data_IF_844055038084
#
_entry.id   IF_844055038084
#
_cell.length_a   1.000
_cell.length_b   1.000
_cell.length_c   1.000
_cell.angle_alpha   90.00
_cell.angle_beta   90.00
_cell.angle_gamma   90.00
#
_symmetry.space_group_name_H-M   'P 1'
#
loop_
_entity.id
_entity.type
_entity.pdbx_description
1 polymer ?
#
# COMPACT_ATOMS: atom_id res chain seq x y z
N UNK A 1 -38.49 -44.25 -41.40
CA UNK A 1 -38.14 -43.54 -40.08
C UNK A 1 -37.28 -42.00 -40.25
N UNK A 2 -37.78 -40.80 -40.99
CA UNK A 2 -37.15 -39.52 -40.92
C UNK A 2 -36.91 -39.03 -39.93
N UNK A 3 -35.48 -39.37 -39.37
CA UNK A 3 -34.94 -38.31 -38.73
C UNK A 3 -35.05 -36.68 -38.58
N UNK A 4 -36.01 -35.95 -37.97
CA UNK A 4 -36.17 -35.33 -38.14
C UNK A 4 -34.45 -34.13 -37.85
N UNK A 5 -34.89 -33.00 -39.00
CA UNK A 5 -34.05 -31.99 -38.66
C UNK A 5 -33.28 -31.52 -37.17
N UNK A 6 -34.40 -31.82 -36.38
CA UNK A 6 -34.33 -31.08 -34.49
C UNK A 6 -33.42 -32.20 -34.08
N UNK A 7 -33.83 -33.51 -34.54
CA UNK A 7 -33.64 -34.57 -33.66
C UNK A 7 -31.84 -34.81 -33.83
N UNK A 8 -31.43 -34.30 -35.32
CA UNK A 8 -29.94 -34.62 -35.65
C UNK A 8 -28.98 -33.40 -34.96
N UNK A 9 -30.33 -32.20 -35.04
CA UNK A 9 -29.36 -30.94 -34.17
C UNK A 9 -29.05 -31.03 -32.72
N UNK A 10 -30.24 -32.08 -31.88
CA UNK A 10 -29.37 -32.11 -30.56
C UNK A 10 -28.69 -33.03 -30.19
N UNK A 11 -28.90 -34.40 -31.21
CA UNK A 11 -27.77 -35.40 -31.57
C UNK A 11 -26.30 -34.90 -31.36
N UNK A 12 -26.10 -33.88 -32.35
CA UNK A 12 -24.55 -32.63 -32.39
C UNK A 12 -24.47 -32.16 -31.54
N UNK A 13 -25.50 -31.64 -30.57
CA UNK A 13 -25.01 -30.73 -29.33
C UNK A 13 -24.30 -31.34 -28.06
N UNK A 14 -25.48 -32.73 -28.04
CA UNK A 14 -25.07 -33.90 -27.04
C UNK A 14 -23.39 -34.15 -27.34
N UNK A 15 -23.07 -34.27 -28.38
CA UNK A 15 -21.60 -35.16 -28.81
C UNK A 15 -20.84 -33.90 -28.83
N UNK A 16 -21.12 -32.22 -29.19
CA UNK A 16 -20.02 -31.39 -29.05
C UNK A 16 -19.90 -31.22 -27.35
N UNK A 17 -20.83 -31.12 -26.56
CA UNK A 17 -20.95 -31.38 -24.97
C UNK A 17 -20.09 -32.37 -24.47
N UNK A 18 -20.10 -33.54 -24.70
CA UNK A 18 -19.51 -34.86 -24.37
C UNK A 18 -17.92 -34.73 -24.87
N UNK A 19 -17.72 -34.07 -25.92
CA UNK A 19 -16.53 -34.12 -26.63
C UNK A 19 -15.50 -33.24 -26.10
N UNK A 20 -16.51 -31.74 -24.85
CA UNK A 20 -15.67 -30.68 -24.71
C UNK A 20 -15.40 -31.02 -23.36
N UNK A 21 -16.52 -31.64 -22.71
CA UNK A 21 -16.12 -32.35 -21.27
C UNK A 21 -14.79 -33.19 -21.59
N UNK A 22 -15.13 -34.49 -22.15
CA UNK A 22 -13.98 -35.31 -22.40
C UNK A 22 -12.39 -34.78 -22.58
N UNK A 23 -12.28 -33.38 -23.44
CA UNK A 23 -11.37 -32.68 -23.77
C UNK A 23 -11.01 -32.00 -22.53
N UNK A 24 -11.78 -31.34 -21.87
CA UNK A 24 -11.60 -30.84 -20.50
C UNK A 24 -10.85 -31.69 -19.56
N UNK A 25 -11.20 -32.79 -19.58
CA UNK A 25 -11.03 -33.86 -18.32
C UNK A 25 -9.54 -34.44 -19.00
N UNK A 26 -9.37 -34.73 -19.98
CA UNK A 26 -8.07 -34.98 -20.47
C UNK A 26 -6.73 -33.68 -20.22
N UNK A 27 -7.53 -32.74 -20.52
CA UNK A 27 -6.48 -31.23 -20.85
C UNK A 27 -6.30 -30.53 -19.24
N UNK A 28 -7.26 -30.55 -18.47
CA UNK A 28 -7.41 -29.50 -17.10
C UNK A 28 -7.21 -30.25 -16.00
N UNK A 29 -6.74 -30.66 -15.11
CA UNK A 29 -6.63 -30.86 -13.94
C UNK A 29 -7.47 -29.55 -12.75
N UNK A 30 -8.22 -30.86 -12.26
CA UNK A 30 -9.34 -30.30 -11.21
C UNK A 30 -8.54 -29.93 -9.62
N UNK A 31 -9.36 -28.98 -9.12
CA UNK A 31 -8.40 -27.89 -8.17
C UNK A 31 -8.35 -29.44 -7.02
N UNK A 32 -8.92 -30.73 -7.09
CA UNK A 32 -8.58 -31.76 -5.76
C UNK A 32 -7.30 -32.22 -6.53
N UNK A 33 -6.94 -32.41 -7.67
CA UNK A 33 -5.89 -33.22 -8.22
C UNK A 33 -4.70 -31.90 -8.23
N UNK A 34 -4.86 -30.55 -8.71
CA UNK A 34 -3.71 -29.81 -8.25
C UNK A 34 -3.86 -29.63 -6.72
N UNK A 35 -4.33 -29.49 -5.81
CA UNK A 35 -4.32 -29.80 -4.22
C UNK A 35 -3.23 -30.68 -3.83
N UNK A 36 -3.82 -32.00 -4.38
CA UNK A 36 -3.03 -33.37 -3.98
C UNK A 36 -1.66 -33.48 -4.48
N UNK A 37 -1.30 -32.90 -5.57
CA UNK A 37 -0.19 -32.52 -6.42
C UNK A 37 0.61 -31.75 -5.90
N UNK A 38 0.31 -30.45 -5.17
CA UNK A 38 0.82 -29.52 -4.57
C UNK A 38 1.23 -30.20 -3.13
N UNK A 39 0.01 -30.43 -2.11
CA UNK A 39 0.69 -31.24 -1.27
C UNK A 39 1.82 -32.31 -1.00
N UNK A 40 1.87 -32.92 -2.14
CA UNK A 40 2.81 -33.75 -2.47
C UNK A 40 4.36 -33.09 -2.68
N UNK A 41 4.35 -31.74 -3.03
CA UNK A 41 5.40 -31.22 -2.99
C UNK A 41 5.76 -30.76 -2.27
N UNK A 42 4.68 -29.87 -0.81
CA UNK A 42 5.25 -29.92 -0.07
C UNK A 42 5.44 -30.85 0.99
N UNK A 43 4.91 -32.15 1.08
CA UNK A 43 5.85 -32.89 1.76
C UNK A 43 7.19 -33.28 1.53
N UNK A 44 7.21 -33.41 0.20
CA UNK A 44 8.63 -33.73 -0.16
C UNK A 44 9.64 -33.16 0.38
N UNK A 45 9.40 -31.88 -0.30
CA UNK A 45 10.50 -30.50 0.21
C UNK A 45 10.31 -30.09 1.64
N UNK A 46 9.34 -29.96 2.20
CA UNK A 46 9.25 -29.11 3.64
C UNK A 46 8.60 -29.86 4.48
N UNK A 47 7.99 -31.25 4.66
CA UNK A 47 7.62 -32.27 5.45
C UNK A 47 6.23 -31.40 5.97
N UNK A 48 5.89 -31.55 7.29
CA UNK A 48 5.03 -30.93 7.82
C UNK A 48 4.77 -29.12 8.33
N UNK A 49 5.93 -28.64 7.74
CA UNK A 49 6.08 -27.51 7.88
C UNK A 49 5.27 -26.18 7.34
N UNK A 50 5.34 -26.01 6.36
CA UNK A 50 4.65 -25.18 5.45
C UNK A 50 2.80 -26.11 5.36
N UNK A 51 1.74 -25.41 5.42
CA UNK A 51 0.79 -25.71 5.11
C UNK A 51 0.16 -24.24 3.86
N UNK A 52 -0.99 -24.30 3.10
CA UNK A 52 -1.66 -23.62 2.23
C UNK A 52 -2.97 -22.66 2.01
N UNK A 53 -3.48 -22.21 1.92
CA UNK A 53 -4.71 -21.37 1.71
C UNK A 53 -4.67 -21.15 0.20
N UNK A 54 -6.19 -20.65 -0.17
CA UNK A 54 -7.05 -19.63 -1.27
C UNK A 54 -6.04 -20.45 -2.43
N UNK A 55 -5.79 -22.28 -2.68
CA UNK A 55 -5.77 -22.70 -3.54
C UNK A 55 -6.26 -22.50 -5.12
N UNK A 56 -6.37 -21.72 -6.25
CA UNK A 56 -7.29 -21.50 -6.99
C UNK A 56 -6.79 -21.42 -8.52
N UNK A 57 -7.58 -21.87 -9.75
CA UNK A 57 -6.88 -21.75 -11.14
C UNK A 57 -6.35 -20.09 -10.90
N UNK A 58 -5.24 -19.87 -11.91
CA UNK A 58 -4.89 -18.70 -12.47
C UNK A 58 -4.67 -18.62 -14.02
N UNK A 59 -5.39 -17.92 -14.87
CA UNK A 59 -4.98 -17.94 -16.46
C UNK A 59 -3.98 -17.65 -17.01
N UNK A 60 -2.85 -17.95 -16.99
CA UNK A 60 -1.51 -17.04 -17.88
C UNK A 60 -1.76 -16.45 -19.13
N UNK A 61 -2.32 -15.89 -19.87
CA UNK A 61 -2.71 -15.48 -20.78
C UNK A 61 -1.24 -15.25 -21.76
N UNK A 62 -0.07 -15.68 -21.24
CA UNK A 62 0.68 -15.58 -22.09
C UNK A 62 1.30 -16.25 -22.88
N UNK A 63 1.04 -18.54 -21.92
CA UNK A 63 1.22 -19.87 -22.38
C UNK A 63 0.08 -20.13 -22.51
N UNK A 64 -1.04 -19.77 -22.37
CA UNK A 64 -2.65 -20.01 -21.99
C UNK A 64 -2.46 -21.64 -21.63
N UNK A 65 -1.42 -21.92 -20.48
CA UNK A 65 -1.81 -23.28 -20.11
C UNK A 65 -2.69 -23.42 -18.92
N UNK A 66 -3.66 -24.49 -19.24
CA UNK A 66 -4.89 -24.51 -18.37
C UNK A 66 -4.64 -24.72 -17.29
N UNK A 67 -3.53 -25.39 -16.74
CA UNK A 67 -2.90 -25.75 -15.30
C UNK A 67 -1.93 -25.11 -14.30
N UNK A 68 -2.23 -23.65 -14.23
CA UNK A 68 -1.68 -22.96 -14.05
C UNK A 68 -2.37 -22.37 -12.74
N UNK A 69 -2.08 -22.50 -11.16
CA UNK A 69 -2.58 -22.36 -10.24
C UNK A 69 -2.04 -21.48 -9.48
N UNK A 70 -2.60 -20.57 -8.70
CA UNK A 70 -1.98 -19.63 -7.51
C UNK A 70 -2.54 -20.09 -5.82
N UNK A 71 -1.79 -20.10 -5.40
CA UNK A 71 -1.66 -20.46 -3.64
C UNK A 71 -1.17 -19.51 -3.03
N UNK A 72 -1.95 -18.92 -1.77
CA UNK A 72 -0.64 -18.75 -0.56
C UNK A 72 -0.15 -19.94 0.26
N UNK A 73 1.02 -20.05 0.80
CA UNK A 73 1.96 -20.96 1.38
C UNK A 73 2.27 -20.52 2.34
N UNK A 74 2.43 -20.96 3.64
CA UNK A 74 2.43 -20.43 4.80
C UNK A 74 3.33 -21.57 5.70
N UNK A 75 4.11 -20.98 6.93
CA UNK A 75 4.71 -21.69 8.02
C UNK A 75 3.92 -21.54 8.98
N UNK A 76 3.31 -22.92 9.00
CA UNK A 76 1.95 -23.20 10.49
C UNK A 76 2.42 -22.91 11.51
N UNK A 77 3.63 -23.05 12.07
CA UNK A 77 4.36 -22.37 12.98
C UNK A 77 4.30 -20.58 13.69
N UNK A 78 4.72 -19.85 12.46
CA UNK A 78 4.87 -18.51 12.08
C UNK A 78 4.48 -17.99 10.97
N UNK A 79 2.94 -17.77 10.71
CA UNK A 79 1.96 -17.62 9.68
C UNK A 79 2.44 -16.27 9.00
N UNK A 80 3.17 -15.13 10.03
CA UNK A 80 4.16 -14.11 8.75
C UNK A 80 4.73 -14.73 7.88
N UNK A 81 5.49 -15.79 8.45
CA UNK A 81 6.08 -16.38 6.67
C UNK A 81 5.28 -16.47 5.92
N UNK A 82 4.41 -15.53 5.16
CA UNK A 82 3.74 -16.08 3.73
C UNK A 82 4.24 -15.77 2.56
N UNK A 83 3.62 -16.28 1.65
CA UNK A 83 4.49 -16.20 0.52
C UNK A 83 3.51 -16.70 -0.75
N UNK A 84 2.71 -15.98 -1.78
CA UNK A 84 2.05 -15.96 -3.01
C UNK A 84 2.83 -16.43 -4.08
N UNK A 85 2.55 -17.81 -4.76
CA UNK A 85 3.16 -18.51 -5.55
C UNK A 85 1.95 -18.98 -6.69
N UNK A 86 2.65 -19.03 -8.00
CA UNK A 86 2.01 -19.81 -8.99
C UNK A 86 2.83 -20.95 -9.25
N UNK A 87 1.73 -22.00 -9.57
CA UNK A 87 2.71 -23.34 -10.14
C UNK A 87 1.58 -23.60 -11.17
N UNK A 88 2.49 -24.71 -12.08
CA UNK A 88 1.63 -25.92 -13.03
C UNK A 88 1.44 -27.04 -12.39
N UNK A 89 0.16 -27.30 -11.72
CA UNK A 89 -0.42 -28.33 -11.23
C UNK A 89 -0.04 -29.90 -11.95
N UNK A 90 0.30 -29.93 -13.14
CA UNK A 90 1.05 -31.32 -14.04
C UNK A 90 2.41 -31.46 -13.33
N UNK A 91 3.32 -30.68 -13.16
CA UNK A 91 4.86 -30.97 -12.95
C UNK A 91 5.01 -30.47 -11.58
N UNK A 92 4.53 -30.19 -10.64
CA UNK A 92 5.00 -29.45 -9.32
C UNK A 92 5.41 -31.01 -8.51
N UNK A 93 4.19 -32.05 -8.49
CA UNK A 93 4.31 -32.87 -7.56
C UNK A 93 5.90 -33.92 -7.59
N UNK A 94 6.92 -33.58 -8.61
CA UNK A 94 8.15 -33.96 -8.52
C UNK A 94 8.97 -32.74 -8.97
N UNK A 95 8.96 -31.72 -8.37
CA UNK A 95 10.03 -30.12 -8.29
C UNK A 95 10.27 -30.41 -7.25
N UNK A 96 11.96 -30.38 -6.97
CA UNK A 96 12.55 -30.02 -6.09
C UNK A 96 12.44 -28.60 -5.42
N UNK A 97 12.65 -27.78 -6.33
CA UNK A 97 11.99 -26.41 -6.18
C UNK A 97 11.17 -25.44 -7.32
N UNK A 98 10.19 -24.78 -6.73
CA UNK A 98 9.23 -23.90 -8.19
C UNK A 98 10.42 -22.86 -8.76
N UNK A 99 10.29 -22.80 -10.31
CA UNK A 99 10.96 -21.54 -10.83
C UNK A 99 10.36 -20.33 -10.53
N UNK A 100 11.28 -19.09 -10.80
CA UNK A 100 10.77 -17.67 -10.28
C UNK A 100 9.53 -17.54 -11.06
N UNK A 101 8.14 -16.64 -10.62
CA UNK A 101 7.09 -16.57 -11.16
C UNK A 101 6.84 -14.77 -10.98
N UNK A 102 8.05 -14.70 -10.44
CA UNK A 102 7.94 -12.77 -10.67
C UNK A 102 9.75 -12.19 -11.18
N UNK A 103 9.47 -11.26 -11.65
CA UNK A 103 10.91 -10.71 -12.38
C UNK A 103 12.35 -10.64 -11.33
N UNK A 104 12.44 -10.98 -10.25
CA UNK A 104 13.45 -10.98 -9.39
C UNK A 104 14.18 -12.26 -9.49
N UNK A 105 14.25 -13.69 -10.09
CA UNK A 105 14.84 -14.70 -10.89
C UNK A 105 14.82 -15.45 -9.52
N UNK A 106 14.22 -15.24 -8.31
CA UNK A 106 14.19 -16.08 -7.13
C UNK A 106 13.38 -17.36 -7.31
N UNK A 107 13.89 -18.59 -6.77
CA UNK A 107 12.85 -19.23 -6.52
C UNK A 107 12.36 -19.17 -5.20
N UNK A 108 11.16 -20.52 -5.18
CA UNK A 108 10.25 -20.52 -4.05
C UNK A 108 11.36 -20.30 -3.17
N UNK A 109 11.98 -21.37 -2.88
CA UNK A 109 12.72 -21.64 -1.57
C UNK A 109 13.49 -20.47 -1.19
N UNK A 110 14.01 -19.49 -2.15
CA UNK A 110 15.08 -18.46 -2.15
C UNK A 110 14.07 -17.26 -1.48
N UNK A 111 12.76 -17.12 -2.00
CA UNK A 111 11.91 -16.57 -1.56
C UNK A 111 11.31 -16.52 0.18
N UNK A 112 11.68 -18.11 0.34
CA UNK A 112 10.97 -18.42 1.50
C UNK A 112 12.01 -18.60 2.99
N UNK A 113 12.35 -18.69 2.45
CA UNK A 113 14.37 -18.18 3.31
C UNK A 113 14.52 -16.64 3.47
N UNK A 114 14.63 -16.01 2.47
CA UNK A 114 14.47 -14.51 2.68
C UNK A 114 12.99 -13.83 3.11
N UNK A 115 12.17 -14.41 3.63
CA UNK A 115 10.80 -14.42 3.91
C UNK A 115 11.10 -14.51 5.57
N UNK A 116 11.76 -15.54 6.01
CA UNK A 116 12.02 -16.07 7.19
C UNK A 116 12.84 -14.84 7.97
N UNK A 117 14.05 -14.90 6.93
CA UNK A 117 14.82 -13.59 7.60
C UNK A 117 14.19 -12.41 8.06
N UNK A 118 13.31 -11.58 7.12
CA UNK A 118 12.76 -10.79 7.39
C UNK A 118 11.74 -10.86 8.58
N UNK A 119 10.88 -12.01 8.77
CA UNK A 119 9.96 -12.18 10.38
C UNK A 119 10.89 -12.08 10.68
N UNK A 120 12.56 -12.78 10.84
CA UNK A 120 13.43 -12.87 12.44
C UNK A 120 14.10 -10.93 12.36
N UNK A 121 13.94 -10.62 11.55
CA UNK A 121 14.48 -8.89 11.50
C UNK A 121 13.38 -8.62 12.47
N UNK A 122 11.96 -8.55 11.86
CA UNK A 122 11.39 -7.91 12.68
C UNK A 122 10.73 -7.94 13.65
N UNK A 123 10.84 -9.28 14.88
CA UNK A 123 11.01 -9.20 15.83
C UNK A 123 12.16 -9.14 16.89
N UNK A 124 13.67 -9.08 16.21
CA UNK A 124 14.70 -8.27 16.30
C UNK A 124 14.35 -7.37 17.17
N UNK A 125 14.03 -6.29 16.20
CA UNK A 125 14.00 -4.80 16.27
C UNK A 125 12.71 -4.42 17.05
N UNK A 126 11.51 -5.08 17.12
CA UNK A 126 10.43 -4.99 17.66
C UNK A 126 10.62 -5.65 19.79
N UNK A 127 11.88 -6.45 19.31
CA UNK A 127 12.27 -6.75 20.95
C UNK A 127 12.80 -5.73 21.48
N UNK A 128 13.89 -5.03 20.90
CA UNK A 128 14.34 -3.73 21.02
C UNK A 128 13.53 -2.40 21.53
N UNK A 129 12.81 -2.51 20.58
CA UNK A 129 11.78 -1.58 20.75
C UNK A 129 10.87 -1.63 22.01
N UNK A 130 10.62 -2.59 22.18
CA UNK A 130 9.36 -2.64 23.49
C UNK A 130 9.91 -2.31 24.88
N UNK A 131 11.28 -2.45 25.04
CA UNK A 131 11.51 -1.98 26.51
C UNK A 131 11.54 -0.45 26.80
N UNK A 132 11.85 0.34 25.42
CA UNK A 132 11.28 2.27 25.47
C UNK A 132 9.93 2.44 25.21
N UNK A 133 8.84 1.22 25.45
CA UNK A 133 7.56 1.38 25.72
C UNK A 133 7.30 2.08 24.08
N UNK A 134 7.61 0.72 23.25
CA UNK A 134 6.80 1.28 21.77
C UNK A 134 6.46 -0.37 21.00
N UNK A 135 5.38 -0.54 21.21
CA UNK A 135 5.30 -1.49 20.08
C UNK A 135 5.20 -1.59 18.94
N UNK A 136 6.02 -2.11 18.11
CA UNK A 136 5.70 -2.22 16.42
C UNK A 136 4.68 -3.34 15.77
N UNK A 137 4.27 -2.94 14.65
CA UNK A 137 3.17 -3.89 14.10
C UNK A 137 3.77 -3.88 12.71
N UNK A 138 4.05 -4.28 12.07
CA UNK A 138 4.94 -4.69 10.56
C UNK A 138 4.02 -4.72 9.65
N UNK A 139 3.17 -3.87 8.84
CA UNK A 139 2.33 -4.27 7.81
C UNK A 139 3.25 -4.51 6.30
N UNK A 140 2.76 -4.58 5.05
CA UNK A 140 3.24 -4.65 3.83
C UNK A 140 3.96 -3.43 3.59
N UNK A 141 3.56 -2.26 3.46
CA UNK A 141 3.52 -0.92 3.18
C UNK A 141 4.03 0.21 4.68
N UNK A 142 3.74 -0.42 5.54
CA UNK A 142 3.64 0.52 6.32
C UNK A 142 4.33 0.00 8.13
N UNK A 143 4.85 0.51 8.96
CA UNK A 143 5.07 0.17 10.29
C UNK A 143 4.66 1.19 11.28
N UNK A 144 3.21 0.73 12.17
CA UNK A 144 2.74 1.44 13.36
C UNK A 144 3.72 1.25 14.58
N UNK A 145 3.92 2.56 14.56
CA UNK A 145 5.06 2.81 15.76
C UNK A 145 4.00 2.60 16.58
N UNK A 146 3.09 1.94 17.95
CA UNK A 146 2.32 2.23 19.09
C UNK A 146 2.89 2.84 20.11
N UNK A 147 2.99 3.90 20.79
CA UNK A 147 3.20 4.32 22.27
C UNK A 147 2.67 3.53 23.61
N UNK A 148 3.46 2.96 24.08
CA UNK A 148 2.63 2.64 25.02
C UNK A 148 2.64 3.61 26.01
N UNK A 149 3.14 4.66 26.36
CA UNK A 149 2.62 5.93 27.27
C UNK A 149 2.82 7.25 26.69
N UNK A 150 2.48 8.51 27.64
CA UNK A 150 2.59 9.60 26.88
C UNK A 150 4.26 9.85 26.80
N UNK A 151 4.84 10.15 25.57
CA UNK A 151 6.00 11.06 25.47
C UNK A 151 6.01 11.82 25.04
N UNK A 152 6.97 12.80 25.46
CA UNK A 152 7.34 14.29 25.12
C UNK A 152 7.44 14.32 23.72
N UNK A 153 7.54 15.20 22.70
CA UNK A 153 7.58 14.96 21.05
C UNK A 153 9.28 14.73 20.99
N UNK A 154 10.05 15.11 21.53
CA UNK A 154 11.58 15.08 21.93
C UNK A 154 11.70 13.44 21.67
N UNK A 155 11.08 12.47 23.17
CA UNK A 155 11.69 11.08 23.20
C UNK A 155 10.65 10.34 21.88
N UNK A 156 9.68 10.90 21.46
CA UNK A 156 9.29 10.41 20.00
C UNK A 156 10.45 10.05 19.13
N UNK A 157 10.57 10.93 18.84
CA UNK A 157 11.57 11.75 17.87
C UNK A 157 13.14 10.35 17.79
N UNK A 158 13.56 10.83 19.52
CA UNK A 158 14.79 9.71 19.44
C UNK A 158 14.21 8.36 19.60
N UNK A 159 13.25 7.87 19.87
CA UNK A 159 12.93 6.52 19.79
C UNK A 159 12.55 6.23 18.09
N UNK A 160 12.06 7.08 17.53
CA UNK A 160 12.31 6.98 16.13
C UNK A 160 13.28 6.51 15.41
N UNK A 161 14.37 7.21 16.08
CA UNK A 161 15.84 7.96 15.04
C UNK A 161 16.56 6.47 16.09
N UNK A 162 16.40 5.67 17.16
CA UNK A 162 16.68 4.54 17.37
C UNK A 162 16.20 3.26 16.50
N UNK A 163 14.81 3.70 16.09
CA UNK A 163 14.39 2.34 15.14
C UNK A 163 14.39 2.55 13.95
N UNK A 164 15.58 3.76 13.02
CA UNK A 164 16.33 3.93 11.94
C UNK A 164 17.50 2.96 12.19
N UNK A 165 17.90 3.18 13.01
CA UNK A 165 19.31 2.97 13.65
C UNK A 165 19.17 1.62 13.66
N UNK A 166 18.33 1.24 14.08
CA UNK A 166 18.34 -0.85 14.40
C UNK A 166 17.92 -0.92 12.78
N UNK A 167 16.79 -0.82 12.30
CA UNK A 167 16.55 -1.10 10.37
C UNK A 167 17.23 -0.44 9.70
N UNK A 168 18.67 0.43 9.90
CA UNK A 168 20.12 0.62 8.63
C UNK A 168 20.96 -0.46 9.33
N UNK A 169 21.32 -1.02 10.67
CA UNK A 169 22.01 -2.32 10.90
C UNK A 169 21.37 -3.38 10.32
N UNK A 170 20.38 -3.96 10.03
CA UNK A 170 19.84 -5.06 9.50
C UNK A 170 20.00 -4.85 8.03
N UNK A 171 20.83 -5.99 7.38
CA UNK A 171 21.16 -6.08 6.14
C UNK A 171 19.84 -5.76 5.40
N UNK A 172 20.30 -4.28 4.29
CA UNK A 172 19.18 -4.05 3.20
C UNK A 172 18.57 -4.77 2.24
N UNK A 173 18.93 -6.06 1.73
CA UNK A 173 18.46 -6.97 0.68
C UNK A 173 17.18 -7.58 1.06
N UNK A 174 17.06 -7.92 2.50
CA UNK A 174 16.37 -8.71 3.09
C UNK A 174 14.78 -7.82 3.34
N UNK A 175 15.20 -6.45 3.83
CA UNK A 175 14.32 -5.31 4.32
C UNK A 175 12.28 -5.48 3.10
N UNK A 176 12.80 -5.75 1.85
CA UNK A 176 11.39 -6.01 0.63
C UNK A 176 10.90 -4.52 0.33
N UNK A 177 11.41 -3.52 1.52
CA UNK A 177 10.95 -2.14 1.24
C UNK A 177 11.91 -1.53 0.27
N UNK A 178 10.88 -1.17 -1.35
CA UNK A 178 11.49 -0.52 -2.36
C UNK A 178 11.32 1.32 -2.21
N UNK A 179 12.45 1.39 -1.90
CA UNK A 179 12.80 2.65 -1.58
C UNK A 179 11.85 3.63 -0.80
N UNK A 180 10.79 3.07 0.11
CA UNK A 180 10.56 4.22 1.31
C UNK A 180 9.73 3.05 1.78
N UNK A 181 9.54 3.50 3.74
CA UNK A 181 8.37 2.81 4.43
C UNK A 181 8.03 3.69 5.34
N UNK A 182 6.68 3.97 4.95
CA UNK A 182 6.29 4.63 6.67
C UNK A 182 6.08 4.30 7.65
N UNK A 183 6.31 4.95 9.01
CA UNK A 183 6.31 4.59 9.90
C UNK A 183 5.01 5.59 10.95
N UNK A 184 4.18 4.90 11.13
CA UNK A 184 2.96 5.57 12.00
C UNK A 184 3.29 5.64 13.13
N UNK A 185 3.26 6.80 13.55
CA UNK A 185 3.11 7.09 14.88
C UNK A 185 1.77 7.60 15.90
N UNK A 186 1.13 6.30 16.77
CA UNK A 186 0.24 6.10 17.59
C UNK A 186 0.35 6.19 18.93
N UNK A 187 -0.66 7.43 19.40
CA UNK A 187 -0.40 7.69 20.39
C UNK A 187 -1.71 6.96 21.64
N UNK A 188 -1.18 6.79 22.77
CA UNK A 188 -1.89 6.04 23.50
C UNK A 188 -3.18 6.55 24.17
N UNK A 189 -3.64 8.00 24.08
CA UNK A 189 -4.74 8.68 23.95
C UNK A 189 -5.77 8.84 23.03
N UNK A 190 -6.83 8.39 23.25
CA UNK A 190 -7.88 8.50 22.17
C UNK A 190 -7.96 9.83 21.52
N UNK A 191 -8.64 9.97 20.13
CA UNK A 191 -8.58 10.96 19.50
C UNK A 191 -7.24 11.67 19.08
N UNK A 192 -6.04 11.03 19.28
CA UNK A 192 -5.01 11.65 18.70
C UNK A 192 -4.93 11.67 17.35
N UNK A 193 -4.57 12.37 16.56
CA UNK A 193 -4.51 12.29 15.35
C UNK A 193 -2.64 11.46 15.03
N UNK A 194 -2.64 10.66 14.54
CA UNK A 194 -1.44 9.65 14.30
C UNK A 194 -0.89 10.40 13.19
N UNK A 195 0.53 10.83 13.24
CA UNK A 195 1.64 11.10 12.68
C UNK A 195 2.27 10.05 11.68
N UNK A 196 2.94 10.13 11.00
CA UNK A 196 3.69 9.71 9.82
C UNK A 196 4.62 9.68 9.39
N UNK A 197 6.40 9.42 10.24
CA UNK A 197 7.33 9.60 9.30
C UNK A 197 7.72 8.89 8.00
N UNK A 198 8.20 9.64 6.55
CA UNK A 198 8.34 8.91 5.61
C UNK A 198 9.67 8.61 5.98
N UNK A 199 9.97 7.51 5.97
CA UNK A 199 11.29 6.91 5.61
C UNK A 199 11.61 6.27 4.33
N UNK A 200 12.69 6.66 4.23
CA UNK A 200 12.98 6.91 2.63
C UNK A 200 14.85 6.49 2.08
N UNK A 201 15.31 6.20 0.94
CA UNK A 201 16.31 5.72 0.67
C UNK A 201 16.20 6.65 -0.25
N UNK A 202 17.72 7.74 -0.01
CA UNK A 202 18.59 8.44 -0.79
C UNK A 202 19.77 8.20 -0.39
N UNK A 203 20.81 8.79 -1.91
CA UNK A 203 22.04 7.95 -1.83
C UNK A 203 22.20 7.12 -1.37
N UNK A 204 21.50 6.00 -1.00
CA UNK A 204 21.57 4.52 -0.76
C UNK A 204 21.71 4.14 0.95
N UNK A 205 21.20 5.67 1.53
CA UNK A 205 21.12 5.96 2.95
C UNK A 205 19.92 5.85 3.34
N UNK A 206 19.50 5.53 4.22
CA UNK A 206 17.99 5.39 4.94
C UNK A 206 17.95 6.93 6.06
N UNK A 207 16.91 7.36 5.51
CA UNK A 207 16.82 8.46 6.46
C UNK A 207 15.21 9.00 6.55
N UNK A 208 14.70 10.02 7.57
CA UNK A 208 13.59 10.38 7.69
C UNK A 208 13.50 11.62 7.03
N UNK A 209 12.40 11.68 5.69
CA UNK A 209 12.16 12.96 5.38
C UNK A 209 11.27 14.19 6.22
N UNK A 210 10.33 13.36 6.31
CA UNK A 210 9.20 14.71 6.58
C UNK A 210 8.34 13.67 7.37
N UNK A 211 7.91 14.78 8.37
CA UNK A 211 6.69 14.23 9.52
C UNK A 211 5.35 15.33 9.01
N UNK A 212 4.24 14.03 9.13
CA UNK A 212 2.44 14.38 8.25
C UNK A 212 1.46 13.93 9.45
N UNK A 213 0.52 14.18 8.99
CA UNK A 213 -0.18 13.86 9.63
C UNK A 213 -0.89 12.30 8.65
N UNK A 214 -1.27 11.63 9.38
CA UNK A 214 -1.47 10.22 8.79
C UNK A 214 -2.55 9.80 8.19
N UNK A 215 -3.41 10.16 7.07
CA UNK A 215 -3.91 10.05 6.54
C UNK A 215 -5.40 8.71 5.87
N UNK A 216 -4.21 7.42 7.10
CA UNK A 216 -5.00 6.29 6.96
C UNK A 216 -6.15 6.23 7.86
N UNK A 217 -5.79 7.26 8.76
CA UNK A 217 -6.67 7.08 9.61
C UNK A 217 -8.24 7.32 9.91
N UNK A 218 -9.30 6.45 10.16
CA UNK A 218 -10.66 7.08 9.81
C UNK A 218 -10.81 8.63 10.38
N UNK A 219 -10.55 9.00 11.81
CA UNK A 219 -10.62 10.15 12.55
C UNK A 219 -9.92 11.44 11.71
N UNK A 220 -8.86 11.21 10.65
CA UNK A 220 -8.49 12.03 10.10
C UNK A 220 -9.65 12.69 8.42
N UNK A 221 -10.41 11.67 8.26
CA UNK A 221 -11.57 12.13 7.35
C UNK A 221 -12.41 13.54 7.88
N UNK A 222 -12.48 12.85 9.19
CA UNK A 222 -13.34 13.96 9.89
C UNK A 222 -12.71 15.47 10.33
N UNK A 223 -11.58 15.57 10.31
CA UNK A 223 -10.70 16.45 10.92
C UNK A 223 -10.55 17.47 9.21
N UNK A 224 -10.29 16.41 8.20
CA UNK A 224 -10.45 16.80 6.88
C UNK A 224 -11.25 17.77 6.09
N UNK A 225 -12.34 16.87 6.15
CA UNK A 225 -13.87 17.97 5.84
C UNK A 225 -14.38 19.35 6.98
N UNK A 226 -13.01 19.40 8.02
CA UNK A 226 -13.49 20.65 8.93
C UNK A 226 -12.70 21.54 8.21
N UNK A 227 -11.30 21.26 7.92
CA UNK A 227 -10.56 21.95 7.02
C UNK A 227 -10.90 22.27 5.48
N UNK A 228 -11.41 21.67 5.09
CA UNK A 228 -11.89 21.85 3.74
C UNK A 228 -12.77 22.79 3.80
N UNK A 229 -13.69 22.48 4.46
CA UNK A 229 -14.88 24.06 4.78
C UNK A 229 -14.54 24.96 4.78
N UNK A 230 -13.41 25.13 5.91
CA UNK A 230 -12.84 27.03 6.40
C UNK A 230 -11.92 27.19 5.09
N UNK A 231 -11.15 26.11 4.11
CA UNK A 231 -10.74 26.67 3.07
C UNK A 231 -11.60 27.34 1.67
N UNK A 232 -12.38 25.95 1.78
CA UNK A 232 -13.72 26.92 1.19
C UNK A 232 -14.61 27.92 1.09
N UNK A 233 -14.58 28.36 2.34
CA UNK A 233 -15.31 29.44 2.77
C UNK A 233 -13.91 30.33 2.60
N UNK A 234 -13.01 30.28 2.90
CA UNK A 234 -11.81 31.46 2.92
C UNK A 234 -11.88 32.07 0.78
N UNK A 235 -11.72 30.64 0.34
CA UNK A 235 -11.89 30.90 -1.10
C UNK A 235 -13.15 31.93 -1.72
N UNK A 236 -14.57 31.37 -1.46
CA UNK A 236 -15.57 31.64 -1.78
C UNK A 236 -15.84 32.91 -1.41
N UNK A 237 -15.17 34.05 0.09
CA UNK A 237 -15.01 35.31 0.38
C UNK A 237 -13.76 35.63 -0.30
N UNK A 238 -12.50 35.26 -0.91
CA UNK A 238 -11.83 36.42 -1.45
C UNK A 238 -11.34 35.97 -2.59
N UNK A 239 -11.23 34.94 -3.11
CA UNK A 239 -10.94 34.36 -4.87
C UNK A 239 -11.93 33.97 -5.12
N UNK A 240 -13.59 34.52 -5.25
CA UNK A 240 -14.68 33.36 -5.64
C UNK A 240 -14.93 32.89 -7.20
N UNK A 241 -13.49 32.98 -8.17
CA UNK A 241 -13.41 32.42 -9.43
C UNK A 241 -12.36 31.08 -8.86
N UNK A 242 -12.20 30.52 -7.73
CA UNK A 242 -11.39 29.66 -7.42
C UNK A 242 -11.99 28.68 -6.61
N UNK A 243 -11.69 27.11 -6.52
CA UNK A 243 -12.36 26.51 -6.08
C UNK A 243 -11.04 24.88 -5.60
N UNK A 244 -11.17 24.19 -4.70
CA UNK A 244 -10.49 23.23 -4.21
C UNK A 244 -10.06 21.85 -5.36
N UNK A 245 -9.11 21.42 -5.35
CA UNK A 245 -8.60 21.04 -6.05
C UNK A 245 -8.34 19.66 -4.98
N UNK A 246 -8.93 18.28 -5.87
CA UNK A 246 -8.91 17.02 -4.81
C UNK A 246 -7.54 16.42 -4.78
N UNK A 247 -6.91 17.13 -4.16
CA UNK A 247 -5.53 16.96 -3.69
C UNK A 247 -4.82 17.33 -2.66
N UNK A 248 -4.13 17.29 -1.63
CA UNK A 248 -3.31 17.79 -0.62
C UNK A 248 -2.50 16.66 -0.14
N UNK A 249 -1.55 18.24 0.83
CA UNK A 249 -0.26 17.38 1.58
C UNK A 249 -0.09 18.21 2.90
N UNK A 250 0.39 17.33 3.68
CA UNK A 250 0.61 17.41 5.09
C UNK A 250 1.34 17.90 5.74
N UNK A 251 2.28 18.52 6.29
CA UNK A 251 3.46 18.66 7.25
C UNK A 251 3.10 19.19 8.73
N UNK A 252 4.05 18.48 9.61
CA UNK A 252 4.08 18.95 10.92
C UNK A 252 5.54 19.43 11.34
N UNK A 253 5.21 20.37 11.96
CA UNK A 253 6.65 21.27 13.06
C UNK A 253 7.33 19.66 13.71
N UNK A 254 8.28 19.50 13.14
CA UNK A 254 9.13 18.08 14.12
C UNK A 254 9.54 18.96 15.66
N UNK A 255 9.63 19.73 16.08
CA UNK A 255 10.07 20.96 17.55
C UNK A 255 8.62 20.45 18.44
N UNK A 256 7.85 20.91 17.98
CA UNK A 256 6.28 20.91 19.27
C UNK A 256 5.39 19.61 18.64
N UNK A 257 5.23 19.12 17.50
CA UNK A 257 3.93 19.12 17.07
C UNK A 257 2.88 19.75 17.11
N UNK A 258 2.86 21.02 17.08
CA UNK A 258 1.58 21.41 17.34
C UNK A 258 0.97 22.54 16.84
N UNK A 259 2.40 22.64 15.16
CA UNK A 259 1.78 23.24 14.23
C UNK A 259 1.35 22.32 12.53
N UNK A 260 0.54 22.61 12.36
CA UNK A 260 0.63 21.60 10.95
C UNK A 260 0.89 22.88 10.08
N UNK A 261 1.39 22.64 8.62
CA UNK A 261 0.79 23.05 7.15
C UNK A 261 0.17 22.11 6.58
N UNK A 262 -1.02 22.79 6.04
CA UNK A 262 -2.16 21.99 5.15
C UNK A 262 -1.99 22.43 3.49
N UNK A 263 -1.67 22.14 3.02
CA UNK A 263 -1.43 22.39 1.78
C UNK A 263 -2.15 21.77 0.74
N UNK A 264 -3.84 22.58 0.13
CA UNK A 264 -4.52 21.72 -1.09
C UNK A 264 -4.38 22.57 -2.04
N UNK A 265 -4.53 22.25 -3.46
CA UNK A 265 -4.20 22.84 -4.25
C UNK A 265 -5.86 23.53 -4.61
N UNK A 266 -5.62 24.07 -5.88
CA UNK A 266 -7.26 24.87 -6.64
C UNK A 266 -6.82 24.60 -7.89
N UNK A 267 -8.08 24.75 -8.37
CA UNK A 267 -8.54 24.88 -9.61
C UNK A 267 -9.39 25.97 -9.86
N UNK A 268 -9.47 26.53 -11.30
CA UNK A 268 -10.27 27.63 -11.24
C UNK A 268 -12.15 26.92 -11.80
N UNK A 269 -12.89 27.59 -11.06
CA UNK A 269 -14.44 27.43 -10.89
C UNK A 269 -14.89 26.51 -12.68
N UNK A 270 -15.17 25.89 -12.92
CA UNK A 270 -15.56 24.66 -14.00
C UNK A 270 -17.05 25.83 -13.97
N UNK A 271 -16.94 25.88 -15.57
CA UNK A 271 -18.12 25.95 -16.66
C UNK A 271 -19.00 24.89 -16.70
N UNK A 272 -20.40 24.87 -17.56
CA UNK A 272 -21.26 23.75 -17.59
C UNK A 272 -20.43 23.04 -18.34
N UNK A 273 -19.97 23.58 -19.64
CA UNK A 273 -19.10 22.89 -20.47
C UNK A 273 -17.89 21.66 -19.84
N UNK A 274 -17.01 22.52 -19.19
CA UNK A 274 -16.03 21.65 -18.86
C UNK A 274 -15.89 20.38 -17.79
N UNK A 275 -17.28 20.78 -16.72
CA UNK A 275 -17.94 20.02 -16.00
C UNK A 275 -18.37 18.65 -16.92
N UNK A 276 -19.30 18.93 -17.67
CA UNK A 276 -19.36 17.87 -18.31
C UNK A 276 -18.24 16.96 -19.78
N UNK A 277 -16.92 17.91 -19.79
CA UNK A 277 -16.11 17.18 -20.58
C UNK A 277 -15.34 16.53 -19.67
N UNK A 278 -15.11 16.97 -18.16
CA UNK A 278 -14.61 15.86 -17.24
C UNK A 278 -15.20 14.77 -16.77
N UNK A 279 -16.34 14.48 -16.29
CA UNK A 279 -17.18 13.23 -16.30
C UNK A 279 -16.91 12.52 -17.73
N UNK A 280 -16.80 13.35 -18.91
CA UNK A 280 -16.46 12.24 -20.08
C UNK A 280 -14.87 11.70 -20.22
N UNK A 281 -13.95 11.73 -19.09
CA UNK A 281 -12.79 11.55 -19.36
C UNK A 281 -11.59 12.71 -20.09
N UNK A 282 -12.57 13.30 -20.43
CA UNK A 282 -11.99 14.36 -22.11
C UNK A 282 -11.53 15.45 -20.95
N UNK A 283 -11.36 16.21 -20.07
CA UNK A 283 -10.25 17.38 -19.42
C UNK A 283 -10.11 16.90 -18.29
N UNK A 284 -9.08 17.52 -17.91
CA UNK A 284 -8.50 17.83 -16.96
C UNK A 284 -8.18 19.09 -16.08
N UNK A 285 -8.74 19.48 -15.21
CA UNK A 285 -8.80 20.89 -14.95
C UNK A 285 -6.98 21.41 -14.46
N UNK A 286 -6.14 21.98 -14.81
CA UNK A 286 -5.14 22.81 -14.40
C UNK A 286 -4.84 23.14 -13.20
N UNK A 287 -4.42 22.56 -12.37
CA UNK A 287 -3.62 24.06 -11.32
C UNK A 287 -3.90 25.06 -11.30
N UNK A 288 -4.74 26.10 -10.75
CA UNK A 288 -4.22 27.38 -10.47
C UNK A 288 -3.89 28.08 -9.88
N UNK A 289 -3.19 27.61 -8.37
CA UNK A 289 -3.18 27.80 -6.98
C UNK A 289 -2.56 26.77 -6.21
N UNK A 290 -2.68 27.67 -4.85
CA UNK A 290 -3.32 26.43 -3.74
C UNK A 290 -3.01 27.15 -2.80
N UNK A 291 -3.34 26.60 -1.32
CA UNK A 291 -3.60 27.28 -0.21
C UNK A 291 -2.92 26.62 0.46
N UNK A 292 -2.11 27.80 1.72
CA UNK A 292 -1.27 27.25 2.84
C UNK A 292 -2.34 27.44 4.14
N UNK A 293 -2.93 26.61 4.69
CA UNK A 293 -3.47 26.64 5.76
C UNK A 293 -2.51 26.86 7.27
N UNK A 294 -2.16 27.71 7.92
CA UNK A 294 -1.40 27.49 9.77
C UNK A 294 -2.46 26.50 10.16
N UNK A 295 -2.41 25.52 10.83
CA UNK A 295 -3.44 24.66 11.75
C UNK A 295 -2.61 24.91 13.17
N UNK A 296 -3.31 24.52 14.53
CA UNK A 296 -2.65 24.08 15.89
C UNK A 296 -3.33 23.01 15.94
N UNK A 297 -2.64 21.84 15.81
CA UNK A 297 -2.92 20.36 15.72
C UNK A 297 -3.83 20.24 17.94
N UNK A 298 -3.40 20.78 18.67
CA UNK A 298 -3.16 20.73 20.05
C UNK A 298 -4.88 21.67 20.81
N UNK A 299 -4.86 22.59 20.07
CA UNK A 299 -5.84 23.23 19.89
C UNK A 299 -7.39 23.34 18.79
N UNK A 300 -6.90 22.16 18.12
CA UNK A 300 -7.35 22.20 16.94
C UNK A 300 -8.97 23.21 15.80
N UNK A 301 -7.23 24.47 15.72
CA UNK A 301 -8.27 25.74 15.41
C UNK A 301 -7.09 26.06 14.45
N UNK A 302 -7.52 26.68 13.47
CA UNK A 302 -6.74 27.39 12.06
C UNK A 302 -6.73 28.64 12.80
N UNK A 303 -4.91 29.07 12.16
CA UNK A 303 -4.29 30.38 12.66
C UNK A 303 -4.15 31.24 11.70
N UNK A 304 -4.23 30.75 10.43
CA UNK A 304 -4.05 31.73 9.24
C UNK A 304 -4.25 30.78 8.02
N UNK A 305 -5.09 31.32 6.81
CA UNK A 305 -5.07 30.90 5.29
C UNK A 305 -4.70 32.15 4.35
N UNK A 306 -4.18 31.64 3.66
CA UNK A 306 -3.46 32.27 2.58
C UNK A 306 -3.45 31.34 1.39
N UNK A 307 -3.73 32.06 0.04
CA UNK A 307 -3.95 31.76 -1.10
C UNK A 307 -2.60 32.27 -2.13
N UNK A 308 -2.25 31.15 -2.77
CA UNK A 308 -1.14 31.30 -3.63
C UNK A 308 -1.35 31.12 -4.90
N UNK A 309 -1.63 31.95 -6.26
CA UNK A 309 -1.94 32.06 -7.05
C UNK A 309 -0.84 31.60 -8.04
N UNK A 310 -0.68 31.05 -8.82
CA UNK A 310 0.54 30.21 -9.68
C UNK A 310 0.04 30.73 -11.69
N UNK A 311 1.23 31.37 -11.56
CA UNK A 311 0.96 32.54 -13.30
C UNK A 311 1.07 31.00 -14.37
N UNK A 312 1.76 30.22 -14.02
CA UNK A 312 1.77 29.14 -15.41
C UNK A 312 1.45 27.60 -14.31
N UNK A 313 1.12 26.34 -15.40
CA UNK A 313 1.36 25.42 -15.32
C UNK A 313 2.90 24.50 -14.23
N UNK A 314 2.50 25.23 -12.55
CA UNK A 314 4.12 24.99 -11.74
C UNK A 314 3.67 23.19 -11.53
N UNK A 315 4.65 22.41 -11.54
CA UNK A 315 4.73 20.85 -10.89
C UNK A 315 4.41 20.88 -9.54
N UNK A 316 3.44 19.98 -9.17
CA UNK A 316 2.90 19.95 -7.38
C UNK A 316 4.33 20.13 -6.83
N UNK A 317 4.95 19.14 -6.75
CA UNK A 317 7.10 19.02 -6.48
C UNK A 317 7.48 20.30 -6.68
N UNK A 318 7.61 21.30 -7.37
CA UNK A 318 8.20 22.54 -7.01
C UNK A 318 7.40 23.39 -5.80
N UNK A 319 6.02 23.34 -5.67
CA UNK A 319 5.58 24.25 -4.79
C UNK A 319 6.05 23.38 -3.28
N UNK A 320 5.85 21.86 -3.09
CA UNK A 320 6.09 21.20 -2.20
C UNK A 320 7.83 21.68 -1.84
N UNK A 321 8.92 21.99 -2.71
CA UNK A 321 10.17 21.97 -2.10
C UNK A 321 10.40 23.55 -1.70
N UNK A 322 9.44 24.34 -2.35
CA UNK A 322 9.01 25.63 -1.80
C UNK A 322 8.72 25.68 -0.45
N UNK A 323 7.62 25.26 -0.57
CA UNK A 323 6.91 25.89 0.69
C UNK A 323 7.37 24.93 2.16
N UNK A 324 7.82 23.83 1.88
CA UNK A 324 8.31 23.08 3.30
C UNK A 324 9.31 23.23 3.43
N UNK A 325 10.81 24.00 3.41
CA UNK A 325 11.57 24.60 4.02
C UNK A 325 11.38 25.48 4.65
N UNK A 326 10.86 26.52 4.25
CA UNK A 326 10.14 27.78 4.72
C UNK A 326 8.71 27.36 5.98
N UNK A 327 8.03 26.34 5.85
CA UNK A 327 7.39 26.06 7.37
C UNK A 327 8.42 25.68 8.04
N UNK A 328 9.42 24.98 7.97
CA UNK A 328 10.17 24.24 8.67
C UNK A 328 11.56 25.17 9.69
N UNK A 329 11.41 26.24 8.85
CA UNK A 329 12.31 27.59 9.09
C UNK A 329 11.27 28.21 10.28
N UNK A 330 10.11 28.46 10.03
CA UNK A 330 9.03 29.08 11.00
C UNK A 330 8.59 28.55 12.35
N UNK A 331 9.09 27.22 12.72
CA UNK A 331 8.81 26.08 13.70
C UNK A 331 9.74 27.09 14.78
#
# INVERSE_FOLDING_TARGET
MEIGFKEVLVGILILLVVVFYSLKAKYMLTEKVAAKNFETFLAANYGDLLGYTDLRRFFNTSNMNPNCFRVSVYQKKEPRVELFIKFDAKTVAIQTDLPPDYPDGFTFHERYVARIKLVEIHDVISAKMKPLGVALLWDYNEVFFTLEAPFTEAEVLEKSDYFLSLFKAEDSEFLGYYHELPLVIRYPHKNAISLVRELVQEDGNWRFRTLKLYTGATDFETVRETLTKELQTYLEKSYPTQQLYDHFDTYVNPQDFSKVLYIEFTEAKKTKKEAKQQQLGVWVSPVTGYTLMYWNLKKGSVKQVSFVATANSILMEDILAKEIPRFLALA
#
